data_IF_072736618816
#
_entry.id   IF_072736618816
#
_cell.length_a   1.000
_cell.length_b   1.000
_cell.length_c   1.000
_cell.angle_alpha   90.00
_cell.angle_beta   90.00
_cell.angle_gamma   90.00
#
_symmetry.space_group_name_H-M   'P 1'
#
loop_
_entity.id
_entity.type
_entity.pdbx_description
1 polymer ?
#
# COMPACT_ATOMS: atom_id res chain seq x y z
N UNK A 1 3.78 9.04 13.83
CA UNK A 1 5.17 8.51 13.12
C UNK A 1 5.34 8.08 11.60
N UNK A 2 6.22 8.36 10.69
CA UNK A 2 6.17 9.00 9.64
C UNK A 2 5.98 7.62 8.97
N UNK A 3 5.44 7.10 7.84
CA UNK A 3 4.73 6.23 7.55
C UNK A 3 5.53 5.74 5.87
N UNK A 4 6.03 6.10 5.38
CA UNK A 4 7.55 6.17 4.19
C UNK A 4 8.56 6.43 4.85
N UNK A 5 9.89 5.61 4.37
CA UNK A 5 10.84 5.82 4.41
C UNK A 5 11.47 7.19 3.49
N UNK A 6 12.84 7.36 4.19
CA UNK A 6 13.90 8.59 2.46
C UNK A 6 14.45 7.25 1.96
N UNK A 7 14.26 8.30 1.07
CA UNK A 7 15.01 7.63 -0.43
C UNK A 7 14.29 6.39 -1.03
N UNK A 8 13.24 6.46 -0.73
CA UNK A 8 12.26 5.25 -1.21
C UNK A 8 12.12 4.96 -2.85
N UNK A 9 12.92 5.31 -3.60
CA UNK A 9 13.35 5.27 -4.75
C UNK A 9 13.98 3.81 -4.95
N UNK A 10 15.32 4.37 -3.77
CA UNK A 10 16.79 4.01 -3.60
C UNK A 10 16.37 2.46 -3.06
N UNK A 11 15.42 2.54 -2.22
CA UNK A 11 15.05 0.84 -1.48
C UNK A 11 14.03 0.44 -2.53
N UNK A 12 13.52 1.18 -3.13
CA UNK A 12 12.54 0.35 -4.34
C UNK A 12 13.41 -0.84 -5.33
N UNK A 13 14.31 0.39 -6.21
CA UNK A 13 15.40 -0.48 -6.67
C UNK A 13 16.55 -1.36 -6.29
N UNK A 14 16.88 -1.23 -4.96
CA UNK A 14 17.70 -2.36 -4.49
C UNK A 14 17.07 -3.30 -3.67
N UNK A 15 16.32 -3.24 -3.42
CA UNK A 15 15.63 -4.37 -2.52
C UNK A 15 15.16 -5.71 -3.34
N UNK A 16 15.07 -6.59 -3.05
CA UNK A 16 15.39 -8.02 -3.50
C UNK A 16 14.05 -7.97 -3.80
N UNK A 17 13.02 -8.08 -2.68
CA UNK A 17 11.52 -7.95 -2.53
C UNK A 17 10.72 -7.48 -3.86
N UNK A 18 11.33 -5.86 -3.68
CA UNK A 18 10.64 -5.28 -4.86
C UNK A 18 10.85 -5.47 -6.42
N UNK A 19 12.67 -5.77 -6.57
CA UNK A 19 13.29 -6.38 -7.81
C UNK A 19 12.17 -7.72 -8.40
N UNK A 20 11.69 -8.37 -7.77
CA UNK A 20 11.43 -9.54 -7.73
C UNK A 20 9.46 -9.27 -7.90
N UNK A 21 9.12 -8.69 -7.08
CA UNK A 21 7.67 -7.82 -7.41
C UNK A 21 8.01 -6.87 -8.99
N UNK A 22 8.27 -6.69 -9.31
CA UNK A 22 8.55 -4.97 -10.34
C UNK A 22 8.00 -6.13 -11.52
N UNK A 23 8.59 -7.26 -11.89
CA UNK A 23 8.72 -8.24 -12.97
C UNK A 23 7.28 -8.40 -12.87
N UNK A 24 6.91 -8.62 -14.39
CA UNK A 24 5.24 -9.29 -14.58
C UNK A 24 5.58 -10.84 -13.67
N UNK A 25 5.25 -11.13 -13.32
CA UNK A 25 4.82 -12.33 -12.41
C UNK A 25 3.35 -13.19 -12.46
N UNK A 26 2.91 -14.53 -12.45
CA UNK A 26 2.08 -14.87 -12.47
C UNK A 26 1.29 -14.73 -10.77
N UNK A 27 -0.14 -13.90 -11.12
CA UNK A 27 -0.66 -13.92 -10.03
C UNK A 27 -1.62 -14.86 -9.44
N UNK A 28 -2.55 -15.19 -8.05
CA UNK A 28 -3.56 -15.34 -8.34
C UNK A 28 -4.88 -15.23 -7.06
N UNK A 29 -5.86 -15.56 -7.32
CA UNK A 29 -7.17 -14.59 -6.07
C UNK A 29 -6.78 -15.78 -5.06
N UNK A 30 -6.84 -15.29 -3.87
CA UNK A 30 -6.33 -16.13 -2.66
C UNK A 30 -7.66 -16.26 -1.38
N UNK A 31 -8.64 -15.26 -2.25
CA UNK A 31 -9.88 -15.41 -1.07
C UNK A 31 -10.70 -17.02 -1.01
N UNK A 32 -11.42 -17.39 -0.04
CA UNK A 32 -12.60 -18.39 -0.06
C UNK A 32 -11.94 -19.45 -0.58
N UNK A 33 -10.53 -20.34 -0.64
CA UNK A 33 -10.38 -21.13 -0.77
C UNK A 33 -10.78 -22.46 -0.23
N UNK A 34 -11.66 -22.73 0.61
CA UNK A 34 -12.38 -23.96 1.04
C UNK A 34 -13.79 -23.93 0.16
N UNK A 35 -14.07 -22.82 -1.01
CA UNK A 35 -15.35 -22.98 -1.64
C UNK A 35 -15.16 -23.45 -2.73
N UNK A 36 -16.06 -23.93 -3.49
CA UNK A 36 -16.45 -24.12 -5.03
C UNK A 36 -16.05 -22.99 -5.94
N UNK A 37 -15.69 -23.58 -7.22
CA UNK A 37 -14.80 -22.49 -7.82
C UNK A 37 -15.82 -21.16 -8.51
N UNK A 38 -16.72 -22.05 -9.09
CA UNK A 38 -18.02 -21.12 -8.92
C UNK A 38 -18.33 -19.85 -7.99
N UNK A 39 -18.44 -20.19 -6.54
CA UNK A 39 -18.76 -19.54 -5.58
C UNK A 39 -17.57 -18.63 -5.13
N UNK A 40 -16.60 -18.88 -5.97
CA UNK A 40 -14.96 -17.91 -5.64
C UNK A 40 -15.28 -17.33 -6.97
N UNK A 41 -15.24 -17.38 -7.82
CA UNK A 41 -15.59 -16.94 -8.66
C UNK A 41 -16.68 -15.58 -9.28
N UNK A 42 -17.89 -15.61 -8.28
CA UNK A 42 -18.68 -14.24 -7.75
C UNK A 42 -17.99 -13.64 -6.81
N UNK A 43 -17.37 -14.05 -5.58
CA UNK A 43 -16.82 -13.81 -4.29
C UNK A 43 -15.88 -12.77 -5.37
N UNK A 44 -14.85 -13.19 -6.14
CA UNK A 44 -14.12 -12.15 -6.78
C UNK A 44 -14.47 -10.93 -7.37
N UNK A 45 -15.58 -11.31 -8.21
CA UNK A 45 -15.85 -10.24 -8.47
C UNK A 45 -16.76 -8.88 -7.34
N UNK A 46 -17.40 -9.69 -6.84
CA UNK A 46 -17.77 -8.81 -6.20
C UNK A 46 -17.19 -7.78 -5.30
N UNK A 47 -15.97 -8.56 -4.14
CA UNK A 47 -14.87 -8.08 -3.74
C UNK A 47 -14.44 -6.66 -4.31
N UNK A 48 -14.26 -7.29 -5.64
CA UNK A 48 -13.55 -5.88 -7.12
C UNK A 48 -14.03 -4.99 -7.37
N UNK A 49 -15.84 -4.73 -7.11
CA UNK A 49 -16.60 -4.00 -7.40
C UNK A 49 -16.86 -3.04 -5.95
N UNK A 50 -16.63 -4.07 -4.46
CA UNK A 50 -16.61 -3.73 -3.09
C UNK A 50 -15.36 -2.63 -2.73
N UNK A 51 -14.59 -2.92 -3.31
CA UNK A 51 -13.14 -1.93 -3.74
C UNK A 51 -11.83 -2.83 -3.03
N UNK A 52 -11.96 -4.31 -2.67
CA UNK A 52 -10.91 -4.66 -2.38
C UNK A 52 -10.45 -5.98 -3.03
N UNK A 53 -10.11 -6.85 -2.59
CA UNK A 53 -9.29 -8.09 -3.33
C UNK A 53 -7.60 -8.57 -2.62
N UNK A 54 -8.34 -9.96 -2.10
CA UNK A 54 -6.61 -10.26 -1.97
C UNK A 54 -6.49 -11.37 -2.89
N UNK A 55 -5.12 -10.82 -3.30
CA UNK A 55 -4.30 -11.77 -4.95
C UNK A 55 -2.37 -12.49 -3.66
N UNK A 56 -1.84 -13.06 -4.78
CA UNK A 56 -0.52 -13.62 -4.56
C UNK A 56 0.02 -13.65 -5.72
N UNK A 57 1.25 -13.30 -5.40
CA UNK A 57 2.39 -13.15 -6.43
C UNK A 57 2.88 -14.96 -6.13
N UNK A 58 2.61 -15.76 -6.76
CA UNK A 58 3.06 -17.53 -6.45
C UNK A 58 4.40 -17.83 -7.00
N UNK A 59 5.06 -16.74 -7.57
CA UNK A 59 6.99 -16.91 -7.33
C UNK A 59 7.04 -16.59 -6.05
N UNK A 60 6.70 -15.45 -5.60
CA UNK A 60 7.21 -14.66 -4.44
C UNK A 60 6.91 -15.52 -3.16
N UNK A 61 5.54 -15.93 -3.24
CA UNK A 61 4.75 -16.38 -2.44
C UNK A 61 4.22 -15.51 -1.29
N UNK A 62 4.51 -14.04 -1.74
CA UNK A 62 3.53 -12.89 -1.37
C UNK A 62 2.60 -12.50 -1.83
N UNK A 63 1.44 -12.58 -0.60
CA UNK A 63 0.09 -12.10 -0.50
C UNK A 63 -0.45 -11.01 -0.22
N UNK A 64 -0.72 -10.02 -1.02
CA UNK A 64 -1.29 -8.95 -1.14
C UNK A 64 -2.49 -8.39 -1.04
N UNK A 65 -3.17 -7.58 -0.41
CA UNK A 65 -4.49 -6.91 -0.35
C UNK A 65 -4.53 -5.68 -0.85
N UNK A 66 -5.48 -6.10 -2.19
CA UNK A 66 -5.92 -4.63 -2.67
C UNK A 66 -6.82 -3.76 -2.74
N UNK A 67 -6.40 -2.60 -2.33
CA UNK A 67 -7.58 -1.37 -1.95
C UNK A 67 -7.95 -0.65 -2.91
N UNK A 68 -9.18 -0.72 -3.43
CA UNK A 68 -9.34 0.28 -4.11
C UNK A 68 -10.42 1.59 -3.81
N UNK A 69 -9.77 2.48 -3.51
CA UNK A 69 -10.73 3.43 -2.83
C UNK A 69 -11.83 3.98 -3.63
N UNK A 70 -12.86 3.83 -3.31
CA UNK A 70 -14.70 5.00 -3.63
C UNK A 70 -13.95 6.22 -4.00
N UNK A 71 -14.98 6.46 -5.22
CA UNK A 71 -15.06 7.85 -5.49
C UNK A 71 -16.26 8.44 -4.21
N UNK A 72 -15.99 9.52 -3.33
CA UNK A 72 -16.97 10.16 -2.24
C UNK A 72 -17.96 10.18 -2.96
N UNK A 73 -18.40 10.40 -4.24
CA UNK A 73 -19.68 11.05 -4.71
C UNK A 73 -20.90 9.73 -5.10
N UNK A 74 -20.26 8.80 -5.57
CA UNK A 74 -21.08 7.58 -5.80
C UNK A 74 -21.10 6.50 -5.42
N UNK A 75 -20.23 5.78 -4.57
CA UNK A 75 -19.81 4.87 -3.60
C UNK A 75 -19.22 3.77 -4.45
N UNK A 76 -18.92 3.95 -6.03
CA UNK A 76 -18.26 3.46 -6.77
C UNK A 76 -17.11 3.08 -7.10
N UNK A 77 -16.65 2.02 -6.91
CA UNK A 77 -15.03 1.83 -7.38
C UNK A 77 -14.76 2.64 -9.01
N UNK A 78 -13.62 3.71 -9.12
CA UNK A 78 -13.64 3.82 -10.56
C UNK A 78 -12.88 3.14 -11.67
N UNK A 79 -13.22 3.11 -12.94
CA UNK A 79 -12.86 2.40 -13.59
C UNK A 79 -11.71 2.29 -13.83
N UNK A 80 -10.55 3.05 -13.64
CA UNK A 80 -9.02 3.16 -13.95
C UNK A 80 -8.17 2.01 -12.63
N UNK A 81 -9.21 1.85 -11.54
CA UNK A 81 -9.05 0.67 -10.61
C UNK A 81 -9.31 -0.35 -10.66
N UNK A 82 -10.40 -0.75 -11.12
CA UNK A 82 -11.08 -1.75 -12.17
C UNK A 82 -12.02 -2.18 -13.20
N UNK A 83 -11.49 -2.53 -13.88
CA UNK A 83 -11.91 -2.41 -15.07
C UNK A 83 -12.51 -4.08 -15.67
N UNK A 84 -13.70 -4.35 -16.41
CA UNK A 84 -13.89 -5.52 -16.32
C UNK A 84 -14.26 -5.42 -18.10
N UNK A 85 -14.34 -4.48 -18.61
CA UNK A 85 -14.86 -4.34 -20.11
C UNK A 85 -13.42 -3.82 -20.74
N UNK A 86 -12.35 -3.91 -20.66
CA UNK A 86 -11.05 -3.78 -21.58
C UNK A 86 -10.90 -4.51 -22.14
N UNK A 87 -10.95 -6.07 -21.70
CA UNK A 87 -10.75 -7.31 -21.96
C UNK A 87 -11.70 -8.33 -21.90
N UNK A 88 -12.21 -9.48 -22.37
CA UNK A 88 -13.63 -10.48 -21.80
C UNK A 88 -12.73 -10.86 -21.39
N UNK A 89 -13.28 -11.60 -20.16
CA UNK A 89 -13.26 -12.78 -19.02
C UNK A 89 -11.38 -12.27 -18.28
N UNK A 90 -11.37 -10.85 -18.08
CA UNK A 90 -10.32 -10.50 -17.61
C UNK A 90 -10.98 -9.31 -17.09
N UNK A 91 -10.14 -9.30 -15.77
CA UNK A 91 -10.19 -7.76 -14.89
C UNK A 91 -8.88 -7.12 -14.90
N UNK A 92 -8.72 -6.13 -14.89
CA UNK A 92 -7.51 -5.15 -14.97
C UNK A 92 -7.51 -4.02 -13.80
N UNK A 93 -6.43 -4.46 -12.55
CA UNK A 93 -6.40 -3.75 -11.38
C UNK A 93 -5.78 -3.10 -11.39
N UNK A 94 -5.66 -1.79 -10.65
CA UNK A 94 -4.81 -0.66 -10.21
C UNK A 94 -4.75 -0.71 -8.96
N UNK A 95 -4.02 -0.78 -7.79
CA UNK A 95 -4.40 0.07 -6.56
C UNK A 95 -2.29 0.42 -5.97
N UNK A 96 -2.88 1.59 -5.54
CA UNK A 96 -2.39 2.65 -4.76
C UNK A 96 -1.83 2.06 -3.56
N UNK A 97 -0.66 1.81 -2.57
CA UNK A 97 -0.48 1.34 -1.51
C UNK A 97 1.02 1.42 -0.82
N UNK A 98 1.35 1.48 0.30
CA UNK A 98 2.55 1.61 1.06
C UNK A 98 3.05 0.15 1.14
N UNK A 99 4.30 -0.18 0.90
CA UNK A 99 5.01 -1.37 1.38
C UNK A 99 6.22 -1.19 1.79
N UNK A 100 6.31 -1.52 2.85
CA UNK A 100 7.75 -1.52 3.58
C UNK A 100 8.17 -0.32 3.85
N UNK A 101 7.30 1.25 3.44
CA UNK A 101 7.13 2.56 3.52
C UNK A 101 7.64 3.05 2.08
N UNK A 102 7.42 2.15 1.43
CA UNK A 102 7.80 3.01 -0.21
C UNK A 102 6.60 2.90 -0.44
N UNK A 103 5.91 4.26 -1.47
CA UNK A 103 4.91 4.12 -2.36
C UNK A 103 4.72 3.52 -3.42
N UNK A 104 3.98 2.78 -3.98
CA UNK A 104 3.50 1.30 -5.16
C UNK A 104 2.71 1.67 -6.10
N UNK A 105 2.56 1.08 -6.88
CA UNK A 105 1.14 1.35 -8.18
C UNK A 105 1.42 -0.64 -8.27
N UNK A 106 0.39 -1.20 -8.20
CA UNK A 106 0.39 -2.47 -8.22
C UNK A 106 -0.31 -2.33 -9.79
N UNK A 107 -0.13 -3.04 -10.63
CA UNK A 107 -0.70 -3.35 -11.76
C UNK A 107 -0.60 -4.46 -12.18
N UNK A 108 -1.98 -5.16 -12.64
CA UNK A 108 -2.16 -6.26 -13.54
C UNK A 108 -3.59 -6.81 -14.07
N UNK A 109 -3.95 -7.86 -14.19
CA UNK A 109 -4.90 -8.52 -14.75
C UNK A 109 -5.17 -10.11 -14.21
N UNK A 110 -6.21 -9.91 -14.04
CA UNK A 110 -6.96 -11.38 -13.39
C UNK A 110 -8.10 -11.97 -14.57
N UNK A 111 -8.00 -13.93 -14.89
CA UNK A 111 -8.54 -14.10 -15.56
C UNK A 111 -10.21 -14.57 -14.57
N UNK A 112 -11.28 -13.79 -14.70
CA UNK A 112 -12.77 -13.91 -14.20
C UNK A 112 -13.26 -15.44 -13.82
N UNK A 113 -12.36 -16.35 -14.58
CA UNK A 113 -12.95 -17.79 -14.36
C UNK A 113 -11.87 -18.60 -13.83
N UNK A 114 -11.10 -18.81 -14.28
CA UNK A 114 -9.47 -19.04 -14.06
C UNK A 114 -9.17 -18.82 -12.45
N UNK A 115 -9.60 -17.52 -12.09
CA UNK A 115 -8.65 -16.89 -11.45
C UNK A 115 -7.39 -16.90 -10.66
N UNK A 116 -6.63 -16.64 -11.87
CA UNK A 116 -5.17 -16.49 -12.13
C UNK A 116 -4.61 -15.43 -13.20
N UNK A 117 -3.71 -14.89 -12.77
CA UNK A 117 -3.18 -13.74 -14.07
C UNK A 117 -1.81 -13.01 -13.77
N UNK A 118 -1.43 -11.90 -14.29
CA UNK A 118 -0.60 -11.82 -14.15
C UNK A 118 -0.01 -9.80 -13.59
N UNK A 119 1.03 -10.12 -12.89
CA UNK A 119 0.75 -8.57 -12.12
C UNK A 119 2.23 -8.31 -12.02
N UNK A 120 2.68 -6.99 -11.54
CA UNK A 120 3.77 -6.55 -11.23
C UNK A 120 3.90 -5.20 -10.26
N UNK A 121 4.47 -4.47 -9.63
CA UNK A 121 4.54 -3.15 -8.43
C UNK A 121 5.32 -2.16 -9.42
N UNK A 122 5.21 -1.48 -9.34
CA UNK A 122 5.74 0.04 -10.22
C UNK A 122 5.93 1.02 -8.97
N UNK A 123 7.13 1.80 -9.49
CA UNK A 123 7.38 2.63 -8.15
C UNK A 123 6.26 3.65 -8.45
N UNK A 124 5.82 5.00 -7.26
CA UNK A 124 4.87 5.72 -7.33
C UNK A 124 5.43 6.38 -6.52
N UNK A 125 6.22 7.71 -7.96
CA UNK A 125 7.04 9.07 -7.56
C UNK A 125 5.76 10.29 -6.98
N UNK A 126 4.73 10.05 -7.80
CA UNK A 126 4.04 11.39 -7.83
C UNK A 126 3.48 11.04 -6.16
N UNK A 127 2.97 9.94 -5.48
CA UNK A 127 2.48 9.99 -4.16
C UNK A 127 3.57 10.02 -2.96
N UNK A 128 4.79 9.27 -3.74
CA UNK A 128 6.10 9.50 -3.04
C UNK A 128 6.48 10.35 -2.81
N UNK A 129 6.23 11.76 -3.55
CA UNK A 129 6.62 13.30 -3.33
C UNK A 129 6.15 13.91 -2.37
N UNK A 130 4.79 13.25 -2.60
CA UNK A 130 3.44 14.10 -1.06
C UNK A 130 3.73 13.58 -0.25
N UNK A 131 3.78 11.78 -0.06
CA UNK A 131 4.28 11.62 1.26
C UNK A 131 5.64 11.75 2.08
N UNK A 132 6.68 12.12 1.07
CA UNK A 132 7.89 12.65 1.74
C UNK A 132 8.32 13.90 2.14
N UNK A 133 6.74 14.95 1.59
CA UNK A 133 6.99 16.25 2.12
C UNK A 133 5.94 16.25 3.43
N UNK A 134 5.21 15.58 3.74
CA UNK A 134 4.77 14.61 5.18
C UNK A 134 5.12 14.15 5.88
N UNK A 135 5.94 13.41 5.51
CA UNK A 135 6.77 12.85 6.70
C UNK A 135 7.79 13.94 6.92
N UNK A 136 8.47 14.68 5.80
CA UNK A 136 9.62 16.14 6.48
C UNK A 136 8.91 16.67 7.48
N UNK A 137 7.70 17.10 7.33
CA UNK A 137 6.86 18.03 8.06
C UNK A 137 6.46 17.16 9.61
N UNK A 138 6.01 16.30 9.65
CA UNK A 138 5.98 15.73 10.72
C UNK A 138 6.85 15.67 11.72
N UNK A 139 8.52 14.83 11.01
CA UNK A 139 9.70 14.91 11.65
C UNK A 139 9.63 16.32 12.09
N UNK A 140 9.89 17.13 11.71
CA UNK A 140 9.98 18.92 12.46
C UNK A 140 9.35 18.93 13.38
N UNK A 141 7.77 19.00 13.19
CA UNK A 141 7.46 18.76 14.64
C UNK A 141 7.04 17.98 15.78
N UNK A 142 7.49 17.27 15.44
CA UNK A 142 7.99 15.65 16.87
C UNK A 142 9.95 16.03 17.30
N UNK A 143 10.78 16.63 16.01
CA UNK A 143 11.70 17.49 16.64
C UNK A 143 11.66 18.77 17.92
N UNK A 144 10.38 19.42 17.15
CA UNK A 144 9.94 20.85 17.97
C UNK A 144 9.88 20.22 19.51
N UNK A 145 8.68 19.30 19.44
CA UNK A 145 8.06 18.69 20.74
C UNK A 145 8.83 18.49 21.23
N UNK A 146 10.17 17.34 21.07
CA UNK A 146 11.12 16.96 21.79
C UNK A 146 12.36 17.62 22.19
N UNK A 147 12.59 18.77 21.54
CA UNK A 147 13.67 19.95 21.75
C UNK A 147 12.34 20.89 23.34
N UNK A 148 11.27 21.63 23.26
CA UNK A 148 10.45 21.54 24.32
C UNK A 148 10.58 21.33 25.56
N UNK A 149 10.30 19.57 25.52
CA UNK A 149 10.01 18.63 26.38
C UNK A 149 11.25 18.35 26.87
N UNK A 150 12.65 18.42 26.37
CA UNK A 150 13.91 18.53 27.27
C UNK A 150 14.60 19.59 27.99
N UNK A 151 13.78 21.10 27.09
CA UNK A 151 13.82 22.07 27.81
C UNK A 151 13.07 22.18 28.98
N UNK A 152 11.72 22.15 29.02
CA UNK A 152 11.32 21.72 30.33
C UNK A 152 11.96 20.59 31.53
N UNK A 153 12.02 19.73 30.92
CA UNK A 153 13.05 18.81 32.21
C UNK A 153 14.22 19.11 32.39
N UNK A 154 14.96 20.34 31.66
CA UNK A 154 16.28 20.71 32.38
C UNK A 154 16.04 22.48 32.75
N UNK A 155 14.60 22.51 32.54
CA UNK A 155 14.52 23.62 33.86
C UNK A 155 13.55 23.01 35.23
N UNK A 156 12.70 22.12 35.21
CA UNK A 156 12.35 21.53 36.53
C UNK A 156 13.62 21.20 36.80
N UNK A 157 14.74 20.43 36.68
CA UNK A 157 15.76 19.50 37.02
C UNK A 157 16.50 20.74 38.10
N UNK A 158 17.16 21.55 37.27
CA UNK A 158 17.43 23.13 37.58
C UNK A 158 16.68 23.49 38.89
N UNK A 159 15.55 24.07 38.82
CA UNK A 159 14.46 24.33 40.28
C UNK A 159 14.69 23.47 41.35
N UNK A 160 14.66 22.14 41.28
CA UNK A 160 14.97 21.26 42.15
C UNK A 160 16.31 21.28 42.62
N UNK A 161 17.34 21.34 41.94
CA UNK A 161 18.49 21.47 42.56
C UNK A 161 18.63 22.63 43.37
N UNK A 162 18.48 24.18 42.58
CA UNK A 162 18.16 25.09 43.58
C UNK A 162 17.33 25.54 44.58
N UNK A 163 16.35 24.59 44.79
CA UNK A 163 15.20 24.15 46.27
C UNK A 163 16.16 23.48 47.27
N UNK A 164 16.93 22.77 46.72
CA UNK A 164 17.80 21.75 47.83
C UNK A 164 19.35 22.52 48.63
N UNK A 165 19.54 23.13 48.37
CA UNK A 165 20.24 24.27 48.53
C UNK A 165 20.07 25.31 49.68
#
# INVERSE_FOLDING_TARGET
MPRVVANQNERFQNDDIFQKLSRETEIKYVGYRDRPLEERQLRFQTECREGNTSIAFTVVGVNIELLFPKQADSQTVPPENVDFYKEKDKVFLRSLFIMNGVCVIFVGWLNIIKLDGVGYLMFDEDTAKVEDAIMRETLRKANIKLEEFQEKLRSETSEVQNTRM
#
